data_IF_673579637855
#
_entry.id   IF_673579637855
#
_cell.length_a   1.000
_cell.length_b   1.000
_cell.length_c   1.000
_cell.angle_alpha   90.00
_cell.angle_beta   90.00
_cell.angle_gamma   90.00
#
_symmetry.space_group_name_H-M   'P 1'
#
loop_
_entity.id
_entity.type
_entity.pdbx_description
1 polymer ?
#
# COMPACT_ATOMS: atom_id res chain seq x y z
N UNK A 1 12.25 -7.20 -44.66
CA UNK A 1 12.12 -6.01 -44.18
C UNK A 1 11.18 -6.86 -42.61
N UNK A 2 12.12 -6.41 -41.17
CA UNK A 2 11.67 -7.15 -40.50
C UNK A 2 10.47 -6.08 -39.44
N UNK A 3 9.42 -6.48 -39.80
CA UNK A 3 8.36 -5.50 -38.81
C UNK A 3 8.31 -6.00 -37.43
N UNK A 4 8.73 -4.88 -36.68
CA UNK A 4 8.97 -4.86 -34.95
C UNK A 4 7.72 -5.00 -34.80
N UNK A 5 7.21 -5.83 -34.54
CA UNK A 5 5.97 -6.20 -33.67
C UNK A 5 6.02 -5.60 -31.79
N UNK A 6 6.35 -4.32 -31.99
CA UNK A 6 6.13 -3.38 -30.70
C UNK A 6 4.33 -3.59 -30.25
N UNK A 7 4.28 -4.98 -30.17
CA UNK A 7 2.80 -5.07 -29.40
C UNK A 7 3.40 -4.72 -28.12
N UNK A 8 3.07 -3.74 -27.14
CA UNK A 8 3.38 -3.78 -25.98
C UNK A 8 2.64 -4.84 -25.35
N UNK A 9 2.96 -5.74 -24.93
CA UNK A 9 2.64 -7.21 -23.73
C UNK A 9 2.39 -6.58 -23.00
N UNK A 10 0.65 -6.94 -22.99
CA UNK A 10 -0.37 -6.38 -22.14
C UNK A 10 0.20 -7.33 -20.93
N UNK A 11 0.77 -6.08 -19.66
CA UNK A 11 0.84 -7.22 -18.30
C UNK A 11 -0.17 -7.52 -18.04
N UNK A 12 -0.26 -8.94 -17.07
CA UNK A 12 -1.17 -9.65 -16.39
C UNK A 12 -1.49 -8.64 -15.12
N UNK A 13 -3.24 -8.70 -15.32
CA UNK A 13 -3.46 -7.41 -13.84
C UNK A 13 -3.14 -8.41 -13.12
N UNK A 14 -2.83 -9.31 -12.55
CA UNK A 14 -2.44 -10.20 -11.51
C UNK A 14 -0.63 -9.63 -11.10
N UNK A 15 -0.40 -9.66 -11.91
CA UNK A 15 1.35 -9.53 -11.70
C UNK A 15 1.43 -8.11 -11.77
N UNK A 16 0.60 -6.95 -12.32
CA UNK A 16 0.60 -5.77 -11.89
C UNK A 16 0.02 -5.30 -10.45
N UNK A 17 -0.83 -5.84 -9.96
CA UNK A 17 -1.75 -5.68 -8.88
C UNK A 17 -0.75 -6.20 -7.95
N UNK A 18 0.08 -7.06 -8.03
CA UNK A 18 1.08 -7.75 -6.81
C UNK A 18 2.21 -6.87 -6.95
N UNK A 19 2.83 -6.10 -7.91
CA UNK A 19 4.02 -5.47 -8.55
C UNK A 19 3.51 -4.09 -7.87
N UNK A 20 2.54 -3.73 -7.81
CA UNK A 20 1.94 -2.31 -6.94
C UNK A 20 1.80 -2.79 -5.83
N UNK A 21 1.43 -3.51 -4.97
CA UNK A 21 1.66 -3.98 -3.96
C UNK A 21 2.90 -3.67 -3.15
N UNK A 22 3.79 -4.68 -3.83
CA UNK A 22 5.47 -4.62 -3.66
C UNK A 22 5.97 -2.55 -3.32
N UNK A 23 5.80 -2.24 -4.62
CA UNK A 23 5.92 -0.88 -4.57
C UNK A 23 5.40 -0.03 -3.24
N UNK A 24 4.17 -0.16 -2.71
CA UNK A 24 3.50 0.52 -1.86
C UNK A 24 4.23 -0.24 -0.65
N UNK A 25 4.79 -1.45 -0.10
CA UNK A 25 5.19 -2.44 1.01
C UNK A 25 6.45 -1.47 0.89
N UNK A 26 7.28 -1.27 -0.07
CA UNK A 26 8.34 -0.86 0.09
C UNK A 26 8.27 0.64 0.17
N UNK A 27 7.31 1.47 -0.24
CA UNK A 27 7.39 2.91 0.55
C UNK A 27 7.06 3.44 1.75
N UNK A 28 6.25 2.15 2.31
CA UNK A 28 5.92 2.35 4.00
C UNK A 28 7.25 1.93 4.66
N UNK A 29 7.70 0.72 4.29
CA UNK A 29 9.17 0.63 4.87
C UNK A 29 10.16 1.89 5.04
N UNK A 30 10.18 2.74 4.11
CA UNK A 30 11.20 3.35 3.95
C UNK A 30 10.36 4.42 4.44
N UNK A 31 9.30 5.42 4.48
CA UNK A 31 8.92 6.16 5.34
C UNK A 31 8.98 5.73 6.70
N UNK A 32 8.54 5.08 7.63
CA UNK A 32 8.99 4.09 8.39
C UNK A 32 10.29 4.27 9.24
N UNK A 33 11.60 3.94 8.26
CA UNK A 33 13.30 3.77 8.88
C UNK A 33 13.62 5.32 8.68
N UNK A 34 12.69 6.09 7.37
CA UNK A 34 13.14 7.45 7.37
C UNK A 34 12.79 8.40 8.82
N UNK A 35 10.87 8.15 9.39
CA UNK A 35 10.73 8.79 10.54
C UNK A 35 11.55 8.27 11.53
N UNK A 36 12.01 6.82 11.34
CA UNK A 36 13.13 6.94 13.06
C UNK A 36 13.97 7.74 13.08
N UNK A 37 14.75 8.65 12.46
CA UNK A 37 15.92 9.76 12.16
C UNK A 37 14.96 11.11 12.37
N UNK A 38 13.36 11.00 12.63
CA UNK A 38 13.08 12.34 13.37
C UNK A 38 13.13 12.87 14.87
N UNK A 39 13.92 13.71 14.62
CA UNK A 39 14.18 14.37 16.43
C UNK A 39 12.74 14.70 16.84
N UNK A 40 12.24 14.12 18.07
CA UNK A 40 10.77 13.88 19.21
C UNK A 40 10.11 13.17 18.04
N UNK A 41 10.42 12.08 17.71
CA UNK A 41 9.53 11.00 17.02
C UNK A 41 9.11 9.93 18.55
N UNK A 42 9.56 9.62 19.33
CA UNK A 42 9.00 9.25 20.57
C UNK A 42 7.89 10.13 21.35
N UNK A 43 8.20 11.12 21.71
CA UNK A 43 7.26 12.16 21.98
C UNK A 43 6.28 12.29 20.97
N UNK A 44 6.35 12.42 19.96
CA UNK A 44 5.25 11.84 18.85
C UNK A 44 4.27 10.57 19.77
N UNK A 45 5.09 9.44 19.15
CA UNK A 45 3.67 8.32 19.68
C UNK A 45 3.77 8.75 20.90
N UNK A 46 4.22 9.10 21.86
CA UNK A 46 3.21 9.28 23.51
C UNK A 46 2.05 10.50 23.17
N UNK A 47 2.42 11.45 22.27
CA UNK A 47 0.85 12.33 22.39
C UNK A 47 -0.26 11.28 21.18
N UNK A 48 0.63 10.82 20.10
CA UNK A 48 -0.37 9.65 19.98
C UNK A 48 -1.38 8.88 20.61
N UNK A 49 -1.02 7.83 21.76
CA UNK A 49 -1.26 7.19 22.68
C UNK A 49 -1.88 7.57 23.28
N UNK A 50 -1.65 9.47 24.05
CA UNK A 50 -2.90 9.66 24.50
C UNK A 50 -3.88 10.85 23.91
N UNK A 51 -3.86 10.45 22.53
CA UNK A 51 -5.15 11.45 21.59
C UNK A 51 -6.01 10.05 21.48
N UNK A 52 -5.32 9.30 21.21
CA UNK A 52 -6.06 7.95 20.73
C UNK A 52 -6.16 6.71 21.57
N UNK A 53 -6.06 7.04 22.82
CA UNK A 53 -6.38 5.77 23.85
C UNK A 53 -5.44 4.82 23.90
N UNK A 54 -5.03 4.17 22.91
CA UNK A 54 -4.12 3.21 22.67
C UNK A 54 -2.89 3.11 22.93
N UNK A 55 -2.35 2.19 23.96
CA UNK A 55 -1.11 2.02 24.05
C UNK A 55 -0.35 1.99 22.96
N UNK A 56 0.93 2.47 23.60
CA UNK A 56 2.06 2.18 22.13
C UNK A 56 2.19 0.72 21.73
N UNK A 57 2.02 -0.50 22.50
CA UNK A 57 2.31 -1.73 22.36
C UNK A 57 0.96 -2.08 20.98
N UNK A 58 -0.49 -1.62 21.91
CA UNK A 58 -1.35 -1.43 20.68
C UNK A 58 -1.39 -0.94 19.19
N UNK A 59 -0.69 0.38 19.13
CA UNK A 59 0.17 1.38 18.32
C UNK A 59 0.44 0.68 17.16
N UNK A 60 1.84 -0.24 17.99
CA UNK A 60 2.64 -1.21 17.33
C UNK A 60 2.36 -2.41 16.68
N UNK A 61 1.21 -2.62 17.49
CA UNK A 61 0.25 -4.18 16.99
C UNK A 61 -0.62 -3.61 15.40
N UNK A 62 -1.12 -2.63 15.73
CA UNK A 62 -1.74 -2.00 14.79
C UNK A 62 -1.48 -1.78 13.21
N UNK A 63 0.58 -1.26 13.27
CA UNK A 63 1.61 -1.06 12.40
C UNK A 63 1.71 -2.32 11.75
N UNK A 64 1.84 -3.09 12.86
CA UNK A 64 2.07 -4.67 12.19
C UNK A 64 1.45 -5.26 11.07
N UNK A 65 0.10 -5.29 11.43
CA UNK A 65 -1.20 -6.05 11.21
C UNK A 65 -1.43 -5.43 9.89
N UNK A 66 -0.98 -3.74 9.51
CA UNK A 66 -1.23 -3.10 8.58
C UNK A 66 -0.38 -3.44 7.36
N UNK A 67 1.03 -3.45 8.17
CA UNK A 67 2.43 -4.26 6.68
C UNK A 67 1.81 -5.60 6.30
N UNK A 68 1.33 -6.25 6.98
CA UNK A 68 0.92 -7.77 6.85
C UNK A 68 -0.24 -7.97 6.05
N UNK A 69 -1.32 -7.03 6.28
CA UNK A 69 -1.96 -7.05 5.01
C UNK A 69 -1.34 -6.59 3.33
N UNK A 70 -0.25 -5.54 3.12
CA UNK A 70 0.41 -5.27 2.13
C UNK A 70 1.19 -6.67 1.70
N UNK A 71 1.85 -6.88 2.61
CA UNK A 71 2.63 -8.09 2.19
C UNK A 71 1.71 -9.62 1.43
N UNK A 72 0.46 -9.42 2.70
CA UNK A 72 -0.52 -11.04 2.16
C UNK A 72 -0.81 -10.75 0.80
N UNK A 73 -1.39 -9.09 -0.01
CA UNK A 73 -1.46 -8.78 -1.24
C UNK A 73 -1.09 -9.01 -2.43
N UNK A 74 0.74 -8.73 -1.92
CA UNK A 74 1.01 -9.34 -2.62
C UNK A 74 1.72 -10.62 -3.56
N UNK A 75 1.08 -11.50 -2.10
CA UNK A 75 0.93 -12.98 -2.74
C UNK A 75 -0.04 -13.47 -3.40
N UNK A 76 -1.35 -13.24 -2.57
CA UNK A 76 -2.85 -13.22 -2.68
C UNK A 76 -3.55 -12.30 -4.18
N UNK A 77 -2.73 -11.43 -4.69
CA UNK A 77 -2.61 -10.74 -6.03
C UNK A 77 -2.38 -11.62 -6.94
N UNK A 78 -1.97 -12.79 -6.99
CA UNK A 78 -1.40 -13.96 -7.59
C UNK A 78 -2.24 -14.93 -7.50
N UNK A 79 -2.09 -15.18 -6.36
CA UNK A 79 -3.19 -16.70 -6.18
C UNK A 79 -4.58 -16.84 -6.07
N UNK A 80 -5.02 -15.47 -6.27
CA UNK A 80 -6.15 -15.70 -6.09
C UNK A 80 -7.52 -15.20 -7.49
N UNK A 81 -8.67 -16.12 -7.55
CA UNK A 81 -9.16 -15.99 -8.63
C UNK A 81 -9.58 -14.73 -8.68
N UNK A 82 -10.12 -14.20 -9.82
CA UNK A 82 -11.42 -13.08 -10.67
C UNK A 82 -11.51 -12.43 -9.23
N UNK A 83 -12.22 -12.89 -8.88
CA UNK A 83 -13.75 -12.23 -8.21
C UNK A 83 -13.36 -11.81 -7.05
N UNK A 84 -12.50 -12.98 -6.18
CA UNK A 84 -11.85 -12.34 -5.04
C UNK A 84 -11.23 -11.51 -4.52
N UNK A 85 -10.13 -11.69 -5.72
CA UNK A 85 -9.20 -10.87 -5.89
C UNK A 85 -9.27 -9.02 -6.36
N UNK A 86 -10.03 -9.47 -7.03
CA UNK A 86 -10.38 -7.87 -7.30
C UNK A 86 -11.43 -6.79 -6.29
N UNK A 87 -11.74 -7.82 -5.25
CA UNK A 87 -12.55 -6.98 -4.23
C UNK A 87 -11.64 -7.22 -3.21
N UNK A 88 -10.88 -7.53 -2.66
CA UNK A 88 -9.55 -7.47 -2.02
C UNK A 88 -8.79 -6.50 -2.21
N UNK A 89 -8.80 -6.41 -3.08
CA UNK A 89 -7.72 -5.14 -3.66
C UNK A 89 -7.88 -3.98 -3.51
N UNK A 90 -9.31 -4.07 -4.19
CA UNK A 90 -9.79 -2.60 -3.92
C UNK A 90 -10.20 -2.75 -1.99
N UNK A 91 -11.12 -3.50 -1.41
CA UNK A 91 -11.26 -3.31 -0.01
C UNK A 91 -10.05 -2.61 0.73
N UNK A 92 -8.48 -3.38 0.76
CA UNK A 92 -7.90 -3.54 1.24
C UNK A 92 -6.94 -1.96 0.78
N UNK A 93 -7.06 -1.73 -0.48
CA UNK A 93 -6.48 -0.55 -0.47
C UNK A 93 -7.68 0.63 0.29
N UNK A 94 -8.52 0.95 0.16
CA UNK A 94 -9.44 1.90 0.65
C UNK A 94 -9.31 1.94 2.17
N UNK A 95 -8.64 0.78 2.85
CA UNK A 95 -8.10 0.64 4.08
C UNK A 95 -6.59 1.60 4.69
N UNK A 96 -5.81 0.48 3.68
CA UNK A 96 -4.53 1.77 3.76
C UNK A 96 -4.45 3.18 3.47
N UNK A 97 -5.40 3.27 2.54
CA UNK A 97 -5.14 5.03 2.42
C UNK A 97 -5.28 5.91 3.64
N UNK A 98 -6.53 5.84 4.50
CA UNK A 98 -6.59 6.77 5.46
C UNK A 98 -5.26 6.33 7.01
N UNK A 99 -4.76 5.22 6.90
CA UNK A 99 -3.56 4.45 7.30
C UNK A 99 -2.59 5.52 7.31
N UNK A 100 -1.96 5.46 5.69
CA UNK A 100 -0.80 6.32 5.46
C UNK A 100 -1.07 7.63 5.60
N UNK A 101 -2.14 8.33 5.24
CA UNK A 101 -2.79 9.85 5.59
C UNK A 101 -2.68 9.99 6.96
N UNK A 102 -2.96 8.96 8.03
CA UNK A 102 -3.16 9.03 9.09
C UNK A 102 -2.02 8.65 10.52
N UNK A 103 -0.90 8.21 9.70
CA UNK A 103 0.72 8.09 10.41
C UNK A 103 0.97 9.73 10.85
N UNK A 104 0.60 11.13 10.67
CA UNK A 104 0.43 12.40 11.06
C UNK A 104 2.02 12.76 11.16
N UNK A 105 2.96 12.26 10.41
CA UNK A 105 4.00 13.23 10.67
C UNK A 105 4.40 14.13 9.56
N UNK A 106 4.07 15.36 9.80
CA UNK A 106 4.04 16.58 8.70
C UNK A 106 5.49 16.98 8.13
N UNK A 107 6.50 15.86 8.11
CA UNK A 107 7.67 16.01 7.65
C UNK A 107 7.72 15.83 5.59
N UNK A 108 8.71 16.76 5.21
CA UNK A 108 8.46 16.46 3.62
C UNK A 108 8.35 15.49 3.36
N UNK A 109 9.41 14.50 3.96
CA UNK A 109 9.49 13.15 2.94
C UNK A 109 8.72 11.99 3.41
N UNK A 110 7.81 11.86 4.52
CA UNK A 110 6.64 11.36 4.93
C UNK A 110 5.63 11.56 3.67
N UNK A 111 5.30 13.36 3.60
CA UNK A 111 4.32 13.69 2.89
C UNK A 111 4.95 13.31 1.32
N UNK A 112 5.74 13.70 0.80
CA UNK A 112 6.37 12.62 -0.25
C UNK A 112 6.12 11.34 -0.61
N UNK A 113 6.18 10.43 0.71
CA UNK A 113 5.76 8.86 0.28
C UNK A 113 4.41 8.73 0.36
N UNK A 114 3.86 9.79 1.22
CA UNK A 114 2.40 9.16 1.58
C UNK A 114 1.35 9.45 0.11
N UNK A 115 2.14 10.26 -0.59
CA UNK A 115 1.53 10.81 -2.12
C UNK A 115 1.49 9.74 -3.22
N UNK A 116 3.11 9.30 -2.81
CA UNK A 116 3.26 8.23 -4.11
C UNK A 116 2.54 7.30 -3.63
N UNK A 117 2.25 6.22 -2.33
CA UNK A 117 1.91 5.25 -1.76
C UNK A 117 -0.14 5.30 -1.94
N UNK A 118 -0.58 6.89 -2.29
CA UNK A 118 -1.53 7.08 -2.30
C UNK A 118 -1.99 6.96 -3.76
N UNK A 119 -0.98 7.35 -4.23
CA UNK A 119 -1.01 7.35 -6.30
C UNK A 119 -1.19 5.52 -6.94
N UNK A 120 -0.42 4.54 -6.07
CA UNK A 120 -0.24 3.01 -6.26
C UNK A 120 -1.36 2.59 -5.90
N UNK A 121 -2.03 3.35 -4.80
CA UNK A 121 -3.33 2.70 -4.12
C UNK A 121 -4.53 2.88 -4.65
N UNK A 122 -4.22 3.95 -5.52
CA UNK A 122 -5.76 4.55 -6.27
C UNK A 122 -5.70 3.62 -7.86
N UNK A 123 -4.15 3.28 -8.32
CA UNK A 123 -3.76 2.51 -9.51
C UNK A 123 -4.41 1.44 -8.81
N UNK A 124 -4.32 0.73 -7.80
CA UNK A 124 -4.61 -0.34 -7.45
C UNK A 124 -6.18 -0.77 -7.89
N UNK A 125 -6.57 0.15 -6.98
CA UNK A 125 -8.56 0.36 -7.25
C UNK A 125 -8.61 0.65 -8.39
N UNK A 126 -8.15 1.45 -8.91
CA UNK A 126 -8.57 1.80 -10.71
C UNK A 126 -8.44 0.40 -11.63
N UNK A 127 -7.30 -0.22 -11.29
CA UNK A 127 -6.89 -1.69 -12.32
C UNK A 127 -7.76 -2.76 -11.51
N UNK A 128 -7.98 -2.94 -10.40
CA UNK A 128 -8.95 -3.97 -10.37
C UNK A 128 -10.16 -3.94 -10.63
N UNK A 129 -11.17 -2.16 -10.23
CA UNK A 129 -11.82 -2.19 -10.91
C UNK A 129 -12.13 -2.29 -12.76
N UNK A 130 -11.49 -2.32 -13.24
CA UNK A 130 -11.54 -1.96 -14.36
C UNK A 130 -11.44 -3.92 -15.08
N UNK A 131 -10.91 -4.13 -14.20
CA UNK A 131 -10.48 -5.79 -14.93
C UNK A 131 -11.92 -6.35 -14.80
N UNK A 132 -11.93 -7.27 -16.26
CA UNK A 132 -13.10 -8.04 -16.30
C UNK A 132 -12.89 -9.72 -16.31
N UNK A 133 -14.07 -9.89 -16.19
CA UNK A 133 -13.58 -11.49 -15.83
C UNK A 133 -13.44 -12.27 -17.24
N UNK A 134 -13.24 -11.81 -18.38
CA UNK A 134 -12.95 -12.37 -19.22
C UNK A 134 -11.51 -12.22 -19.55
N UNK A 135 -10.54 -10.94 -18.81
CA UNK A 135 -9.50 -11.47 -18.83
C UNK A 135 -8.57 -11.42 -17.84
N UNK A 136 -8.92 -12.99 -17.23
CA UNK A 136 -8.67 -12.99 -15.83
C UNK A 136 -8.37 -14.92 -15.77
#
# INVERSE_FOLDING_TARGET
MNTQQNATQKIDTKVLLSTLWIVVMINMLKADILSLYIPGVTEEVVKTTASTGASIPQLMLGGAVMMEMAIAMIILSRLLNYGLNRWLNIVVSIITIPFVLGGGVTYPHYIFIAALEVICLLLIISNAWRWRAVDA
#
